data_IF_331877694381
#
_entry.id   IF_331877694381
#
_cell.length_a   1.000
_cell.length_b   1.000
_cell.length_c   1.000
_cell.angle_alpha   90.00
_cell.angle_beta   90.00
_cell.angle_gamma   90.00
#
_symmetry.space_group_name_H-M   'P 1'
#
loop_
_entity.id
_entity.type
_entity.pdbx_description
1 polymer ?
#
# COMPACT_ATOMS: atom_id res chain seq x y z
N UNK A 1 -31.79 -10.85 -11.08
CA UNK A 1 -30.66 -10.63 -11.35
C UNK A 1 -29.51 -11.80 -10.67
N UNK A 2 -28.80 -12.02 -11.41
CA UNK A 2 -27.72 -13.36 -10.96
C UNK A 2 -25.95 -12.87 -11.30
N UNK A 3 -25.36 -13.35 -10.70
CA UNK A 3 -23.92 -12.99 -10.59
C UNK A 3 -23.40 -12.90 -11.92
N UNK A 4 -23.67 -13.53 -12.47
CA UNK A 4 -22.94 -13.83 -13.98
C UNK A 4 -23.79 -12.94 -14.75
N UNK A 5 -24.71 -12.16 -14.72
CA UNK A 5 -25.51 -11.07 -15.20
C UNK A 5 -24.53 -9.48 -14.76
N UNK A 6 -23.56 -9.53 -13.43
CA UNK A 6 -23.17 -8.64 -12.82
C UNK A 6 -21.57 -8.38 -13.05
N UNK A 7 -21.37 -9.94 -13.64
CA UNK A 7 -19.84 -9.70 -14.19
C UNK A 7 -19.96 -9.43 -15.71
N UNK A 8 -20.79 -9.76 -16.86
CA UNK A 8 -20.88 -9.50 -18.16
C UNK A 8 -21.01 -7.77 -18.00
N UNK A 9 -21.54 -7.19 -17.14
CA UNK A 9 -21.71 -5.92 -16.43
C UNK A 9 -20.61 -4.62 -16.50
N UNK A 10 -20.00 -5.48 -15.15
CA UNK A 10 -18.83 -5.11 -15.41
C UNK A 10 -17.95 -5.27 -16.46
N UNK A 11 -17.55 -6.23 -16.69
CA UNK A 11 -17.04 -6.40 -18.22
C UNK A 11 -17.45 -5.36 -19.18
N UNK A 12 -18.55 -5.06 -19.55
CA UNK A 12 -18.78 -4.60 -20.82
C UNK A 12 -18.25 -2.52 -20.53
N UNK A 13 -18.49 -2.27 -19.52
CA UNK A 13 -17.89 -1.20 -18.72
C UNK A 13 -16.22 -0.80 -18.59
N UNK A 14 -15.50 -2.43 -18.30
CA UNK A 14 -14.26 -2.19 -17.99
C UNK A 14 -13.70 -2.35 -19.60
N UNK A 15 -14.19 -3.21 -20.42
CA UNK A 15 -13.61 -3.12 -21.81
C UNK A 15 -14.72 -2.05 -23.14
N UNK A 16 -15.32 -1.46 -22.08
CA UNK A 16 -16.07 -0.47 -22.89
C UNK A 16 -16.29 -0.65 -24.25
N UNK A 17 -17.00 -2.11 -24.13
CA UNK A 17 -17.64 -3.32 -25.72
C UNK A 17 -17.98 -4.08 -25.77
N UNK A 18 -19.32 -4.00 -25.95
CA UNK A 18 -20.13 -5.32 -25.69
C UNK A 18 -19.46 -6.52 -26.49
N UNK A 19 -19.14 -6.47 -27.61
CA UNK A 19 -18.81 -7.51 -28.89
C UNK A 19 -17.53 -8.01 -27.65
N UNK A 20 -16.45 -7.28 -27.19
CA UNK A 20 -15.31 -7.87 -26.67
C UNK A 20 -15.59 -8.62 -25.01
N UNK A 21 -16.98 -7.89 -24.30
CA UNK A 21 -17.37 -8.52 -23.20
C UNK A 21 -18.31 -9.64 -23.38
N UNK A 22 -18.70 -10.14 -24.52
CA UNK A 22 -19.48 -11.39 -25.30
C UNK A 22 -18.39 -12.42 -25.52
N UNK A 23 -17.47 -11.83 -25.92
CA UNK A 23 -16.19 -12.88 -26.19
C UNK A 23 -15.80 -13.50 -25.23
N UNK A 24 -15.32 -12.81 -24.10
CA UNK A 24 -14.82 -13.01 -22.55
C UNK A 24 -15.87 -14.11 -22.07
N UNK A 25 -17.03 -13.66 -21.98
CA UNK A 25 -17.87 -14.74 -21.37
C UNK A 25 -18.64 -16.02 -22.49
N UNK A 26 -18.16 -15.96 -23.46
CA UNK A 26 -18.57 -17.34 -24.24
C UNK A 26 -19.80 -17.21 -25.15
N UNK A 27 -20.90 -15.61 -24.54
CA UNK A 27 -21.57 -15.35 -25.61
C UNK A 27 -21.65 -14.26 -26.76
N UNK A 28 -23.17 -14.88 -26.88
CA UNK A 28 -23.04 -13.56 -28.34
C UNK A 28 -23.50 -12.17 -27.74
N UNK A 29 -23.06 -11.38 -28.67
CA UNK A 29 -23.36 -9.65 -28.43
C UNK A 29 -24.93 -9.57 -28.23
N UNK A 30 -25.40 -10.42 -28.56
CA UNK A 30 -27.21 -9.95 -28.29
C UNK A 30 -27.88 -10.45 -26.88
N UNK A 31 -26.80 -11.64 -26.53
CA UNK A 31 -26.99 -12.02 -25.26
C UNK A 31 -26.51 -11.04 -23.99
N UNK A 32 -25.95 -10.39 -24.46
CA UNK A 32 -24.63 -9.26 -23.50
C UNK A 32 -26.22 -8.17 -23.44
N UNK A 33 -26.15 -7.39 -24.79
CA UNK A 33 -27.25 -6.31 -24.77
C UNK A 33 -28.38 -6.40 -24.19
N UNK A 34 -29.11 -7.94 -24.16
CA UNK A 34 -30.40 -8.32 -23.33
C UNK A 34 -29.62 -8.34 -22.09
N UNK A 35 -29.04 -8.83 -21.46
CA UNK A 35 -28.85 -8.61 -19.81
C UNK A 35 -28.71 -7.44 -19.78
N UNK A 36 -27.63 -6.29 -20.08
CA UNK A 36 -27.95 -5.11 -20.07
C UNK A 36 -28.90 -4.31 -19.95
N UNK A 37 -29.57 -4.96 -21.02
CA UNK A 37 -31.24 -4.23 -20.94
C UNK A 37 -32.27 -4.69 -20.04
N UNK A 38 -32.41 -5.95 -19.42
CA UNK A 38 -33.09 -6.45 -17.95
C UNK A 38 -32.24 -6.10 -16.88
N UNK A 39 -31.20 -5.47 -16.79
CA UNK A 39 -30.72 -4.77 -15.76
C UNK A 39 -30.97 -3.12 -15.44
N UNK A 40 -31.43 -2.35 -17.09
CA UNK A 40 -31.38 -1.01 -17.27
C UNK A 40 -33.43 -1.29 -16.62
N UNK A 41 -33.81 -2.03 -17.08
CA UNK A 41 -35.68 -2.28 -16.61
C UNK A 41 -35.56 -2.60 -15.58
N UNK A 42 -34.77 -3.42 -14.42
CA UNK A 42 -35.15 -3.85 -13.05
C UNK A 42 -34.95 -2.19 -12.67
N UNK A 43 -33.69 -1.72 -12.94
CA UNK A 43 -33.79 -0.73 -12.12
C UNK A 43 -34.46 0.63 -12.38
N UNK A 44 -35.22 0.54 -13.73
CA UNK A 44 -36.05 2.10 -14.22
C UNK A 44 -35.24 3.07 -14.55
N UNK A 45 -33.80 2.66 -14.76
CA UNK A 45 -33.03 3.75 -15.68
C UNK A 45 -31.79 2.94 -16.53
N UNK A 46 -31.29 3.98 -17.30
CA UNK A 46 -29.72 3.64 -18.25
C UNK A 46 -29.07 3.47 -17.60
N UNK A 47 -28.30 2.54 -17.60
CA UNK A 47 -26.80 2.39 -16.91
C UNK A 47 -26.13 2.69 -17.59
N UNK A 48 -25.76 2.50 -19.18
CA UNK A 48 -24.68 2.62 -20.36
C UNK A 48 -25.39 3.73 -21.55
N UNK A 49 -24.57 4.63 -21.50
CA UNK A 49 -24.76 5.58 -22.82
C UNK A 49 -24.40 4.56 -23.69
N UNK A 50 -25.14 4.02 -24.86
CA UNK A 50 -25.07 3.88 -26.26
C UNK A 50 -24.63 4.46 -27.18
N UNK A 51 -24.91 5.81 -27.06
CA UNK A 51 -24.63 6.74 -28.09
C UNK A 51 -23.59 6.81 -28.42
N UNK A 52 -22.52 6.79 -26.94
CA UNK A 52 -21.31 7.26 -27.13
C UNK A 52 -20.26 6.49 -27.57
N UNK A 53 -19.14 6.64 -28.22
CA UNK A 53 -18.16 5.58 -28.95
C UNK A 53 -17.29 5.87 -28.40
N UNK A 54 -16.04 5.34 -27.87
CA UNK A 54 -16.34 4.56 -26.84
C UNK A 54 -17.56 4.23 -25.66
N UNK A 55 -18.67 3.56 -25.45
CA UNK A 55 -19.53 3.28 -24.34
C UNK A 55 -19.16 3.56 -22.99
N UNK A 56 -20.09 4.72 -21.92
CA UNK A 56 -19.50 5.29 -21.13
C UNK A 56 -20.90 4.98 -20.16
N UNK A 57 -20.45 5.38 -19.23
CA UNK A 57 -21.77 5.18 -18.00
C UNK A 57 -22.32 6.32 -18.10
N UNK A 58 -23.14 6.03 -17.14
CA UNK A 58 -24.75 7.53 -16.82
C UNK A 58 -24.24 7.57 -15.11
N UNK A 59 -24.57 8.41 -14.75
CA UNK A 59 -24.55 8.88 -13.30
C UNK A 59 -25.52 7.48 -12.55
N UNK A 60 -26.13 7.07 -12.88
CA UNK A 60 -26.70 5.64 -11.92
C UNK A 60 -25.95 5.22 -12.57
N UNK A 61 -25.53 4.48 -13.87
CA UNK A 61 -24.57 3.40 -13.89
C UNK A 61 -23.21 3.11 -12.94
N UNK A 62 -22.47 4.56 -13.13
CA UNK A 62 -21.29 4.53 -12.02
C UNK A 62 -22.02 4.27 -10.52
N UNK A 63 -22.72 4.44 -9.99
CA UNK A 63 -23.53 4.36 -8.86
C UNK A 63 -23.67 2.53 -9.20
N UNK A 64 -23.94 2.01 -9.89
CA UNK A 64 -24.61 0.85 -10.37
C UNK A 64 -23.00 -0.10 -10.28
N UNK A 65 -22.16 0.35 -11.63
CA UNK A 65 -20.96 -0.04 -11.08
C UNK A 65 -20.04 -0.36 -9.79
N UNK A 66 -20.12 0.69 -9.48
CA UNK A 66 -19.41 0.60 -7.85
C UNK A 66 -19.85 -1.11 -7.16
N UNK A 67 -21.48 -0.73 -6.84
CA UNK A 67 -22.15 -1.44 -6.29
C UNK A 67 -21.83 -3.44 -6.54
N UNK A 68 -21.90 -2.96 -8.32
CA UNK A 68 -21.77 -4.45 -8.39
C UNK A 68 -20.85 -5.19 -8.31
N UNK A 69 -19.71 -4.04 -8.59
CA UNK A 69 -18.20 -4.64 -7.94
C UNK A 69 -18.11 -5.07 -6.79
N UNK A 70 -18.82 -4.09 -5.70
CA UNK A 70 -18.74 -4.28 -4.43
C UNK A 70 -19.62 -6.09 -4.16
N UNK A 71 -20.30 -6.05 -4.42
CA UNK A 71 -21.08 -7.77 -4.52
C UNK A 71 -20.61 -9.04 -4.88
N UNK A 72 -19.70 -8.71 -6.43
CA UNK A 72 -19.05 -9.76 -7.10
C UNK A 72 -17.76 -9.92 -6.01
N UNK A 73 -16.93 -8.82 -5.34
CA UNK A 73 -15.85 -8.87 -4.43
C UNK A 73 -16.03 -9.81 -3.18
N UNK A 74 -17.15 -9.26 -2.28
CA UNK A 74 -17.75 -10.44 -1.71
C UNK A 74 -18.45 -11.48 -1.80
N UNK A 75 -18.81 -11.83 -2.46
CA UNK A 75 -19.33 -13.46 -3.73
C UNK A 75 -18.08 -14.02 -3.67
N UNK A 76 -16.74 -13.48 -4.51
CA UNK A 76 -16.02 -14.24 -4.03
C UNK A 76 -14.74 -14.74 -3.37
N UNK A 77 -15.22 -13.78 -2.64
CA UNK A 77 -14.66 -13.94 -1.29
C UNK A 77 -15.16 -14.99 -0.36
N UNK A 78 -16.64 -15.26 -0.45
CA UNK A 78 -17.58 -16.03 0.29
C UNK A 78 -17.34 -17.14 -0.48
N UNK A 79 -16.89 -17.55 -1.48
CA UNK A 79 -16.58 -18.83 -2.29
C UNK A 79 -15.28 -19.32 -2.13
N UNK A 80 -14.19 -18.36 -1.60
CA UNK A 80 -12.28 -18.94 -1.30
C UNK A 80 -12.63 -18.91 0.47
N UNK A 81 -13.82 -18.22 1.29
CA UNK A 81 -13.84 -18.44 2.75
C UNK A 81 -14.05 -19.39 2.85
N UNK A 82 -15.49 -20.22 2.07
CA UNK A 82 -15.78 -22.05 2.13
C UNK A 82 -15.12 -22.70 1.77
N UNK A 83 -14.03 -22.09 0.59
CA UNK A 83 -13.07 -23.51 -0.03
C UNK A 83 -11.85 -23.39 1.10
N UNK A 84 -11.52 -22.65 1.79
CA UNK A 84 -10.93 -22.69 2.99
C UNK A 84 -11.09 -23.26 4.29
N UNK A 85 -12.14 -23.37 4.21
CA UNK A 85 -13.13 -24.36 5.44
C UNK A 85 -13.08 -25.47 5.25
N UNK A 86 -12.87 -26.12 3.90
CA UNK A 86 -12.73 -27.54 2.88
C UNK A 86 -11.08 -27.98 3.20
N UNK A 87 -10.33 -26.86 3.09
CA UNK A 87 -9.07 -27.06 2.70
C UNK A 87 -8.09 -26.28 3.60
N UNK A 88 -7.08 -26.69 4.82
CA UNK A 88 -6.48 -25.64 5.56
C UNK A 88 -5.76 -24.34 4.91
N UNK A 89 -6.57 -22.98 4.89
CA UNK A 89 -5.75 -22.39 4.44
C UNK A 89 -4.35 -21.92 4.21
N UNK A 90 -3.99 -22.81 3.10
CA UNK A 90 -2.21 -22.79 2.72
C UNK A 90 -1.66 -21.43 2.46
N UNK A 91 -2.15 -20.54 2.55
CA UNK A 91 -2.23 -19.11 2.13
C UNK A 91 -1.98 -17.91 2.84
N UNK A 92 -1.38 -17.49 2.70
CA UNK A 92 -1.87 -15.64 4.06
C UNK A 92 -1.13 -14.57 2.97
N UNK A 93 -1.97 -13.22 2.86
CA UNK A 93 -1.93 -12.49 1.93
C UNK A 93 -1.14 -11.67 3.28
N UNK A 94 0.05 -10.99 3.29
CA UNK A 94 0.64 -9.82 3.96
C UNK A 94 1.06 -8.50 2.62
N UNK A 95 0.51 -7.39 3.35
CA UNK A 95 0.64 -6.07 2.80
C UNK A 95 1.22 -5.31 3.47
N UNK A 96 2.44 -4.81 2.76
CA UNK A 96 3.05 -3.77 3.49
C UNK A 96 3.41 -2.34 2.54
N UNK A 97 3.73 -1.27 3.36
CA UNK A 97 4.52 -0.10 2.45
C UNK A 97 5.50 -0.46 1.88
N UNK A 98 5.99 0.52 0.50
CA UNK A 98 6.90 -0.11 -0.18
C UNK A 98 8.39 0.11 0.75
N UNK A 99 8.46 1.04 1.55
CA UNK A 99 10.02 0.99 2.56
C UNK A 99 10.14 0.11 3.72
N UNK A 100 9.00 -0.61 4.10
CA UNK A 100 9.21 -1.23 5.16
C UNK A 100 9.12 -2.71 4.11
N UNK A 101 8.32 -2.81 3.27
CA UNK A 101 8.59 -4.61 2.86
C UNK A 101 9.88 -4.66 1.77
N UNK A 102 10.12 -3.53 1.26
CA UNK A 102 11.69 -3.76 0.57
C UNK A 102 12.75 -4.16 1.68
N UNK A 103 13.08 -3.58 2.64
CA UNK A 103 14.32 -3.32 3.25
C UNK A 103 13.70 -3.76 4.49
N UNK A 104 12.92 -4.05 5.68
CA UNK A 104 12.99 -4.41 6.94
C UNK A 104 12.05 -5.51 6.83
N UNK A 105 10.49 -5.97 6.02
CA UNK A 105 10.41 -7.37 6.48
C UNK A 105 11.34 -8.55 5.86
N UNK A 106 12.31 -8.26 4.75
CA UNK A 106 13.00 -9.62 4.31
C UNK A 106 13.47 -10.65 5.48
N UNK A 107 14.23 -10.14 6.56
CA UNK A 107 14.33 -11.35 7.66
C UNK A 107 13.30 -12.36 7.86
N UNK A 108 12.38 -11.50 8.13
CA UNK A 108 11.09 -12.42 8.48
C UNK A 108 10.31 -13.25 7.83
N UNK A 109 10.19 -12.83 6.59
CA UNK A 109 10.00 -13.46 5.55
C UNK A 109 10.45 -14.54 5.45
N UNK A 110 11.85 -14.41 4.98
CA UNK A 110 12.72 -15.93 5.21
C UNK A 110 12.78 -16.37 6.16
N UNK A 111 12.57 -16.09 7.16
CA UNK A 111 12.29 -16.63 8.69
C UNK A 111 10.94 -17.72 8.38
N UNK A 112 10.00 -17.41 8.16
CA UNK A 112 8.87 -17.54 8.32
C UNK A 112 8.66 -18.82 7.05
N UNK A 113 9.38 -18.06 5.98
CA UNK A 113 9.35 -19.18 4.92
C UNK A 113 10.28 -20.96 5.25
N UNK A 114 10.78 -20.85 5.90
CA UNK A 114 12.21 -21.94 6.35
C UNK A 114 11.03 -22.54 7.42
N UNK A 115 10.01 -22.09 8.90
CA UNK A 115 9.25 -22.66 9.14
C UNK A 115 8.38 -23.50 8.20
N UNK A 116 7.41 -22.68 7.86
CA UNK A 116 6.07 -22.85 7.05
C UNK A 116 6.24 -23.43 5.55
N UNK A 117 7.39 -23.93 4.96
CA UNK A 117 7.80 -24.17 3.34
C UNK A 117 6.98 -24.81 2.29
N UNK A 118 5.60 -24.99 3.45
CA UNK A 118 4.42 -25.38 2.49
C UNK A 118 3.02 -24.42 2.30
N UNK A 119 3.34 -23.27 3.22
CA UNK A 119 2.39 -21.88 3.01
C UNK A 119 2.84 -20.85 1.97
N UNK A 120 2.01 -20.75 1.22
CA UNK A 120 1.68 -19.80 0.05
C UNK A 120 1.89 -18.45 0.94
N UNK A 121 2.92 -17.84 1.04
CA UNK A 121 2.87 -16.60 1.23
C UNK A 121 2.81 -15.24 0.28
N UNK A 122 1.91 -14.37 0.26
CA UNK A 122 1.64 -13.58 -0.51
C UNK A 122 1.74 -12.13 -0.10
N UNK A 123 3.06 -11.70 -0.72
CA UNK A 123 3.64 -10.34 0.00
C UNK A 123 3.78 -9.45 -1.02
N UNK A 124 2.97 -8.06 -0.70
CA UNK A 124 2.05 -7.34 -1.47
C UNK A 124 2.60 -5.85 -1.16
N UNK A 125 3.24 -4.39 -2.47
CA UNK A 125 3.51 -3.73 -1.54
C UNK A 125 2.35 -2.74 -1.84
N UNK A 126 1.70 -1.53 -1.48
CA UNK A 126 0.84 -0.98 -1.45
C UNK A 126 1.29 0.38 -0.56
N UNK A 127 -0.05 1.51 -1.45
CA UNK A 127 0.11 2.49 -0.40
C UNK A 127 -0.76 2.43 1.10
N UNK A 128 -0.29 3.08 2.14
CA UNK A 128 -1.15 2.94 3.46
C UNK A 128 -2.90 2.89 3.16
N UNK A 129 -3.60 3.67 2.49
CA UNK A 129 -4.67 3.95 2.33
C UNK A 129 -5.29 2.33 1.50
N UNK A 130 -4.58 2.17 0.64
CA UNK A 130 -4.77 0.67 -0.07
C UNK A 130 -4.71 -0.45 1.01
N UNK A 131 -3.91 -0.23 1.82
CA UNK A 131 -3.59 -1.53 2.94
C UNK A 131 -4.73 -1.63 3.70
N UNK A 132 -5.48 -0.29 4.15
CA UNK A 132 -6.45 -0.23 5.06
C UNK A 132 -7.60 -0.66 4.43
N UNK A 133 -8.17 -0.41 3.43
CA UNK A 133 -8.80 -1.07 2.62
C UNK A 133 -9.14 -2.37 2.45
N UNK A 134 -8.48 -2.75 1.85
CA UNK A 134 -7.70 -3.91 1.80
C UNK A 134 -8.19 -5.06 2.81
N UNK A 135 -7.15 -4.90 3.44
CA UNK A 135 -7.46 -5.07 5.63
C UNK A 135 -8.74 -5.16 5.82
N UNK A 136 -9.74 -4.60 5.59
CA UNK A 136 -11.21 -4.23 6.52
C UNK A 136 -11.91 -5.32 5.10
N UNK A 137 -11.91 -5.01 4.17
CA UNK A 137 -12.20 -5.95 2.98
C UNK A 137 -12.01 -7.35 3.70
N UNK A 138 -11.31 -8.04 3.97
CA UNK A 138 -10.65 -9.26 4.13
C UNK A 138 -9.54 -9.70 3.12
N UNK A 139 -9.02 -9.09 2.20
CA UNK A 139 -8.15 -9.61 0.80
C UNK A 139 -6.84 -9.34 1.51
N UNK A 140 -6.52 -9.15 2.42
CA UNK A 140 -5.12 -8.78 3.43
C UNK A 140 -5.34 -9.16 5.23
N UNK A 141 -4.81 -9.79 5.03
CA UNK A 141 -4.59 -11.07 6.59
C UNK A 141 -3.89 -10.37 7.58
N UNK A 142 -2.83 -9.87 7.21
CA UNK A 142 -1.71 -8.94 8.06
C UNK A 142 -1.24 -7.61 6.87
N UNK A 143 -1.35 -6.32 7.76
CA UNK A 143 -0.88 -5.09 7.26
C UNK A 143 0.15 -4.47 7.78
N UNK A 144 1.33 -4.05 7.15
CA UNK A 144 2.61 -3.75 7.89
C UNK A 144 2.68 -2.12 7.73
N UNK A 145 2.48 -0.99 8.39
CA UNK A 145 2.40 0.68 7.87
C UNK A 145 3.42 1.57 8.78
N UNK A 146 3.18 2.40 8.24
CA UNK A 146 3.95 3.50 8.61
C UNK A 146 3.02 4.55 9.51
N UNK A 147 2.80 4.81 10.89
CA UNK A 147 1.86 5.64 11.74
C UNK A 147 0.90 5.41 11.29
N UNK A 148 0.22 4.21 12.18
CA UNK A 148 -0.83 3.26 12.12
C UNK A 148 -2.48 4.24 13.10
N UNK A 149 -3.34 4.64 11.97
CA UNK A 149 -4.69 4.94 12.27
C UNK A 149 -5.18 4.01 13.01
N UNK A 150 -5.65 5.13 14.52
CA UNK A 150 -6.19 4.00 15.77
C UNK A 150 -7.81 3.91 15.21
N UNK A 151 -8.45 2.82 14.52
CA UNK A 151 -9.77 1.58 13.63
C UNK A 151 -10.59 1.25 15.06
N UNK A 152 -11.78 1.02 14.77
CA UNK A 152 -12.19 0.35 15.78
C UNK A 152 -12.80 -1.02 14.99
N UNK A 153 -12.25 -0.76 13.97
CA UNK A 153 -12.52 -2.89 12.98
C UNK A 153 -10.83 -3.52 13.17
N UNK A 154 -10.25 -2.27 13.71
CA UNK A 154 -8.26 -2.74 13.50
C UNK A 154 -7.73 -3.30 15.22
N UNK A 155 -6.65 -3.42 15.35
CA UNK A 155 -6.28 -3.97 16.04
C UNK A 155 -4.55 -3.43 15.26
N UNK A 156 -4.18 -2.60 16.18
CA UNK A 156 -2.41 -2.39 16.13
C UNK A 156 -1.53 -2.56 17.04
N UNK A 157 -0.37 -3.51 16.49
CA UNK A 157 0.67 -3.77 16.99
C UNK A 157 1.72 -2.85 17.08
N UNK A 158 2.98 -2.73 17.62
CA UNK A 158 4.24 -1.68 17.11
C UNK A 158 4.61 -2.79 16.28
N UNK A 159 5.49 -2.23 15.54
CA UNK A 159 6.20 -3.21 14.45
C UNK A 159 8.18 -2.61 14.94
N UNK A 160 8.58 -1.75 14.37
CA UNK A 160 9.44 -1.19 14.40
C UNK A 160 9.58 0.82 14.54
N UNK A 161 10.71 0.99 15.43
CA UNK A 161 10.99 2.29 15.39
C UNK A 161 12.11 2.61 14.29
N UNK A 162 11.71 3.07 12.86
CA UNK A 162 12.78 3.59 12.07
C UNK A 162 13.37 5.06 12.13
N UNK A 163 14.93 4.68 12.45
CA UNK A 163 15.89 6.02 12.33
C UNK A 163 15.86 6.67 11.23
N UNK A 164 15.29 8.26 11.16
CA UNK A 164 15.63 9.16 10.10
C UNK A 164 16.74 9.91 10.36
N UNK A 165 17.12 9.47 9.10
CA UNK A 165 18.46 10.07 8.87
C UNK A 165 17.74 11.50 7.36
N UNK A 166 18.94 12.45 7.37
CA UNK A 166 19.16 13.64 6.25
C UNK A 166 20.01 12.49 5.09
N UNK A 167 19.26 12.52 3.79
CA UNK A 167 20.48 11.90 2.92
C UNK A 167 20.59 12.57 1.81
N UNK A 168 21.87 12.84 1.15
CA UNK A 168 22.12 13.10 0.52
C UNK A 168 23.06 12.94 -0.55
N UNK A 169 23.26 13.58 -1.77
CA UNK A 169 24.28 13.09 -3.11
C UNK A 169 25.63 13.33 -2.27
N UNK A 170 26.54 12.38 -2.92
CA UNK A 170 28.21 12.44 -2.78
C UNK A 170 28.57 13.73 -2.63
N UNK A 171 28.17 14.61 -3.20
CA UNK A 171 29.02 15.50 -4.18
C UNK A 171 28.91 16.89 -3.29
N UNK A 172 27.17 16.56 -2.07
CA UNK A 172 26.57 17.65 -1.33
C UNK A 172 27.82 18.00 -0.64
N UNK A 173 27.10 19.68 -0.43
CA UNK A 173 28.32 20.09 1.01
C UNK A 173 28.66 19.59 1.84
N UNK A 174 27.28 19.29 2.56
CA UNK A 174 26.79 18.38 3.86
C UNK A 174 27.60 17.09 3.86
N UNK A 175 27.88 16.43 2.75
CA UNK A 175 28.22 14.90 2.54
C UNK A 175 29.08 14.51 2.92
N UNK A 176 30.48 15.76 3.41
CA UNK A 176 31.46 15.41 4.41
C UNK A 176 31.24 15.32 6.00
N UNK A 177 30.52 16.06 6.14
CA UNK A 177 29.38 16.28 8.24
C UNK A 177 29.38 14.74 8.42
N UNK A 178 30.09 15.15 9.90
CA UNK A 178 29.49 13.60 10.78
C UNK A 178 27.58 13.95 10.98
N UNK A 179 27.69 15.21 11.25
CA UNK A 179 25.94 14.93 11.81
C UNK A 179 25.86 16.87 11.01
N UNK A 180 24.22 16.62 11.26
CA UNK A 180 23.50 18.49 10.40
C UNK A 180 22.32 18.76 11.87
N UNK A 181 22.85 19.76 12.05
CA UNK A 181 21.63 20.64 12.67
C UNK A 181 20.48 20.76 11.26
N UNK A 182 19.22 20.06 12.61
CA UNK A 182 18.11 20.79 11.56
C UNK A 182 17.65 21.76 10.85
N UNK A 183 17.96 22.86 11.32
CA UNK A 183 17.74 24.25 11.27
C UNK A 183 18.72 24.71 9.61
N UNK A 184 19.21 23.85 9.30
CA UNK A 184 20.58 23.49 8.34
C UNK A 184 19.32 23.79 7.07
N UNK A 185 18.60 23.08 6.96
CA UNK A 185 17.65 22.53 6.04
C UNK A 185 16.95 23.82 5.61
N UNK A 186 17.00 24.88 6.70
CA UNK A 186 15.83 25.87 5.99
C UNK A 186 16.34 26.43 4.79
N UNK A 187 15.24 26.75 4.36
CA UNK A 187 15.41 26.85 2.68
C UNK A 187 15.88 26.43 1.83
N UNK A 188 16.63 24.80 1.93
CA UNK A 188 17.21 23.82 1.31
C UNK A 188 16.98 23.19 0.24
N UNK A 189 16.87 22.96 -0.90
CA UNK A 189 16.19 22.11 -2.03
C UNK A 189 15.84 20.76 -1.18
N UNK A 190 14.67 20.29 -1.34
CA UNK A 190 14.14 19.25 -0.63
C UNK A 190 13.57 18.62 -1.37
N UNK A 191 13.36 17.12 -1.62
CA UNK A 191 13.16 16.05 -2.18
C UNK A 191 11.86 15.19 -1.35
N UNK A 192 10.67 15.92 -1.46
CA UNK A 192 9.39 15.10 -0.19
C UNK A 192 8.74 14.09 -0.63
N UNK A 193 8.47 13.61 0.53
CA UNK A 193 7.15 12.74 0.07
C UNK A 193 6.02 13.27 -0.79
N UNK A 194 4.87 13.01 -1.21
CA UNK A 194 3.80 13.42 -1.98
C UNK A 194 2.85 13.96 -0.34
N UNK A 195 1.89 14.90 -0.17
CA UNK A 195 0.90 15.31 0.51
C UNK A 195 0.27 13.94 0.65
N UNK A 196 -0.78 13.97 1.89
CA UNK A 196 -1.12 12.68 1.78
C UNK A 196 -0.37 11.28 2.48
N UNK A 197 1.15 11.38 2.03
CA UNK A 197 1.41 9.91 2.22
C UNK A 197 1.67 10.31 4.39
N UNK A 198 1.65 9.34 5.25
CA UNK A 198 1.90 9.63 6.60
C UNK A 198 3.53 10.02 7.21
N UNK A 199 4.50 9.46 5.96
CA UNK A 199 5.83 9.62 6.44
C UNK A 199 5.92 11.68 5.91
N UNK A 200 5.20 11.93 5.42
CA UNK A 200 5.51 13.36 4.73
C UNK A 200 4.82 14.08 5.93
N UNK A 201 3.63 13.71 6.52
CA UNK A 201 3.29 13.99 7.43
C UNK A 201 3.90 14.23 8.82
N UNK A 202 4.47 13.27 9.00
CA UNK A 202 5.72 13.54 10.22
C UNK A 202 6.64 14.23 10.24
N UNK A 203 7.07 13.99 8.59
CA UNK A 203 8.72 15.03 8.58
C UNK A 203 7.82 16.35 8.85
N UNK A 204 6.77 16.88 8.39
CA UNK A 204 6.41 17.82 8.47
C UNK A 204 6.32 18.61 9.66
N UNK A 205 5.84 17.35 10.56
CA UNK A 205 5.70 17.67 11.93
C UNK A 205 6.68 17.77 12.81
N UNK A 206 8.00 17.13 12.71
CA UNK A 206 9.80 17.37 13.05
C UNK A 206 9.97 18.60 12.75
N UNK A 207 9.97 18.79 11.08
CA UNK A 207 10.30 19.95 10.60
C UNK A 207 9.75 21.81 11.43
N UNK A 208 8.03 21.34 11.57
CA UNK A 208 7.35 22.23 12.32
C UNK A 208 7.52 22.54 13.72
N UNK A 209 8.00 21.52 14.52
CA UNK A 209 8.75 21.68 15.83
C UNK A 209 10.36 22.46 16.38
N UNK A 210 10.49 22.64 14.52
CA UNK A 210 12.26 23.54 14.59
C UNK A 210 11.54 24.51 14.23
N UNK A 211 10.77 24.97 13.82
CA UNK A 211 10.27 26.48 12.92
C UNK A 211 11.60 26.16 11.43
N UNK A 212 11.26 25.24 10.82
CA UNK A 212 12.15 24.68 10.09
C UNK A 212 11.68 24.57 8.26
N UNK A 213 11.59 25.30 7.28
CA UNK A 213 10.85 24.84 5.99
C UNK A 213 11.73 25.26 4.58
N UNK A 214 12.41 24.04 4.69
CA UNK A 214 12.66 23.64 3.65
C UNK A 214 12.18 23.89 1.90
N UNK A 215 12.73 24.38 0.86
CA UNK A 215 12.01 24.32 -0.27
C UNK A 215 11.87 23.16 -1.33
N UNK A 216 10.70 22.87 -1.04
CA UNK A 216 10.35 21.64 -1.62
C UNK A 216 10.33 21.96 -3.10
N UNK A 217 11.24 20.92 -4.16
CA UNK A 217 11.52 20.96 -5.27
C UNK A 217 10.70 20.02 -6.08
N UNK A 218 10.97 18.77 -5.39
CA UNK A 218 10.15 17.34 -6.12
C UNK A 218 9.46 16.84 -5.06
N UNK A 219 8.34 15.79 -5.33
CA UNK A 219 7.36 15.09 -4.79
C UNK A 219 7.29 14.10 -5.43
N UNK A 220 7.61 12.51 -4.26
CA UNK A 220 6.87 11.23 -4.66
C UNK A 220 6.03 10.53 -3.82
N UNK A 221 5.52 9.47 -4.50
CA UNK A 221 5.10 8.71 -3.07
C UNK A 221 5.58 7.42 -2.59
N UNK A 222 6.76 7.51 -3.17
CA UNK A 222 7.33 6.40 -2.63
C UNK A 222 8.98 6.46 -2.12
N UNK A 223 9.80 5.89 -1.34
CA UNK A 223 11.10 5.90 -1.10
C UNK A 223 12.25 5.40 -1.89
N UNK A 224 11.83 4.70 -2.98
CA UNK A 224 12.98 4.56 -3.88
C UNK A 224 13.10 5.63 -5.00
N UNK A 225 12.01 6.14 -5.70
CA UNK A 225 11.99 7.44 -6.25
C UNK A 225 12.57 8.49 -5.84
N UNK A 226 12.42 8.98 -4.61
CA UNK A 226 13.54 9.80 -3.90
C UNK A 226 14.32 9.33 -4.09
N UNK A 227 15.16 8.46 -3.59
CA UNK A 227 16.30 7.83 -3.58
C UNK A 227 17.20 8.34 -5.07
N UNK A 228 16.51 8.18 -5.92
CA UNK A 228 17.19 8.21 -7.35
C UNK A 228 17.21 9.86 -7.98
N UNK A 229 16.08 11.07 -7.51
CA UNK A 229 16.24 12.14 -7.14
C UNK A 229 17.07 12.07 -6.84
N UNK A 230 17.89 12.38 -5.00
CA UNK A 230 18.83 12.59 -4.21
C UNK A 230 20.13 12.40 -5.09
N UNK A 231 20.07 10.76 -5.20
CA UNK A 231 21.75 10.77 -5.93
C UNK A 231 21.96 11.50 -7.61
N UNK A 232 20.86 11.55 -8.41
CA UNK A 232 21.15 12.95 -8.90
C UNK A 232 21.72 14.13 -9.14
N UNK A 233 21.31 14.50 -7.68
CA UNK A 233 21.96 15.77 -6.70
C UNK A 233 20.02 16.70 -7.22
N UNK A 234 19.40 16.23 -7.26
CA UNK A 234 18.42 17.22 -7.19
C UNK A 234 18.04 18.24 -5.68
N UNK A 235 18.46 17.82 -5.38
CA UNK A 235 18.32 17.87 -3.18
C UNK A 235 18.69 17.29 -2.42
N UNK A 236 18.22 17.67 -1.05
CA UNK A 236 18.08 16.11 -0.17
C UNK A 236 17.20 15.75 0.32
N UNK A 237 16.95 14.90 1.23
CA UNK A 237 15.63 14.16 1.79
C UNK A 237 15.60 13.80 3.02
N UNK A 238 14.39 13.47 3.68
CA UNK A 238 14.80 12.73 5.29
C UNK A 238 13.70 11.31 5.04
N UNK A 239 14.92 10.23 5.56
CA UNK A 239 14.65 9.24 4.85
C UNK A 239 14.64 8.15 6.05
N UNK A 240 14.03 7.14 6.17
CA UNK A 240 14.24 5.96 7.03
C UNK A 240 15.59 5.27 6.41
N UNK A 241 16.97 5.19 7.78
CA UNK A 241 18.44 4.61 7.39
C UNK A 241 18.43 3.45 6.58
N UNK A 242 17.29 2.14 6.96
CA UNK A 242 17.03 1.15 7.00
C UNK A 242 16.77 1.01 5.62
N UNK A 243 16.21 2.19 4.56
CA UNK A 243 16.25 2.11 2.87
C UNK A 243 17.18 2.82 2.43
N UNK A 244 18.42 3.31 2.95
CA UNK A 244 19.47 3.73 2.51
C UNK A 244 20.63 2.69 2.43
N UNK A 245 20.88 1.56 3.16
CA UNK A 245 21.80 0.96 3.02
C UNK A 245 22.53 0.36 1.91
N UNK A 246 21.93 -0.02 1.24
CA UNK A 246 22.92 -0.20 -0.42
C UNK A 246 23.13 1.32 -0.79
N UNK A 247 23.04 1.91 -0.88
CA UNK A 247 23.35 3.19 -1.24
C UNK A 247 24.67 4.03 -0.79
N UNK A 248 24.27 3.42 0.72
CA UNK A 248 25.52 4.12 1.24
C UNK A 248 26.77 2.91 0.87
N UNK A 249 26.30 1.64 1.02
CA UNK A 249 27.81 0.33 0.79
C UNK A 249 27.94 1.33 -0.75
N UNK A 250 27.57 1.59 -2.21
CA UNK A 250 27.80 1.45 -2.71
C UNK A 250 28.21 3.19 -3.21
N UNK A 251 28.09 3.92 -1.65
CA UNK A 251 28.82 5.32 -2.20
C UNK A 251 27.64 6.07 -3.01
N UNK A 252 26.93 5.84 -3.60
CA UNK A 252 25.82 6.86 -4.18
C UNK A 252 24.91 7.71 -3.55
N UNK A 253 24.66 7.69 -1.85
CA UNK A 253 24.02 8.51 -1.59
C UNK A 253 24.96 8.35 -0.07
N UNK A 254 25.05 9.72 0.90
CA UNK A 254 25.63 9.81 1.89
C UNK A 254 24.19 9.75 2.95
N UNK A 255 23.89 9.69 4.18
CA UNK A 255 23.40 9.56 5.24
C UNK A 255 24.16 10.38 6.18
N UNK A 256 23.36 11.52 7.24
CA UNK A 256 23.92 12.02 7.86
C UNK A 256 22.74 12.11 9.55
N UNK A 257 22.99 11.89 10.38
CA UNK A 257 22.46 11.76 11.53
C UNK A 257 21.73 13.47 12.05
N UNK A 258 20.72 13.82 12.35
CA UNK A 258 20.64 14.77 13.08
C UNK A 258 21.22 15.28 14.65
N UNK A 259 21.81 16.00 14.32
CA UNK A 259 22.91 16.98 15.80
C UNK A 259 21.69 16.96 17.18
N UNK A 260 20.49 17.39 16.52
CA UNK A 260 19.12 18.26 17.87
C UNK A 260 19.09 16.49 18.19
N UNK A 261 18.49 15.86 18.23
CA UNK A 261 18.07 14.84 18.60
C UNK A 261 18.15 13.11 17.42
N UNK A 262 17.37 12.40 17.96
CA UNK A 262 17.39 10.90 16.96
C UNK A 262 15.83 11.08 16.83
N UNK A 263 15.71 11.18 15.19
CA UNK A 263 14.22 11.37 15.07
C UNK A 263 13.76 10.06 14.61
N UNK A 264 12.28 9.19 15.14
CA UNK A 264 12.46 8.01 14.61
C UNK A 264 10.93 7.86 14.04
N UNK A 265 10.87 7.45 12.64
CA UNK A 265 9.40 6.95 12.25
C UNK A 265 8.58 5.40 12.73
N UNK A 266 7.64 5.86 13.41
CA UNK A 266 7.53 4.19 13.92
C UNK A 266 6.33 3.34 12.89
N UNK A 267 6.96 2.51 12.94
CA UNK A 267 6.17 1.64 11.73
C UNK A 267 5.13 0.65 13.14
N UNK A 268 3.89 -0.38 12.23
CA UNK A 268 2.81 -1.33 12.86
C UNK A 268 2.73 -2.01 12.11
N UNK A 269 2.22 -3.20 12.91
CA UNK A 269 1.45 -4.12 12.26
C UNK A 269 -0.04 -3.89 12.58
N UNK A 270 -0.88 -4.24 11.80
CA UNK A 270 -2.75 -4.02 11.39
C UNK A 270 -3.13 -5.36 11.19
N UNK A 271 -4.20 -5.80 11.62
CA UNK A 271 -4.71 -7.09 11.42
C UNK A 271 -6.45 -6.51 11.75
N UNK A 272 -7.73 -7.21 10.80
CA UNK A 272 -8.88 -6.98 11.04
C UNK A 272 -9.01 -7.79 12.38
N UNK A 273 -9.51 -6.61 13.90
CA UNK A 273 -10.39 -7.46 14.83
C UNK A 273 -11.41 -8.45 14.72
N UNK A 274 -11.19 -9.21 15.00
CA UNK A 274 -12.10 -10.74 15.27
C UNK A 274 -11.58 -11.47 14.13
N UNK A 275 -10.48 -11.49 13.08
CA UNK A 275 -10.30 -11.73 12.14
C UNK A 275 -9.40 -13.30 13.01
N UNK A 276 -10.19 -14.38 12.34
CA UNK A 276 -9.62 -15.65 12.65
C UNK A 276 -7.93 -15.88 11.93
N UNK A 277 -7.10 -16.06 11.94
CA UNK A 277 -5.79 -16.11 11.47
C UNK A 277 -5.52 -17.56 11.34
N UNK A 278 -4.71 -18.28 10.75
CA UNK A 278 -4.16 -19.73 10.65
C UNK A 278 -3.32 -19.53 11.66
N UNK A 279 -2.98 -21.25 12.04
CA UNK A 279 -2.06 -21.17 12.73
C UNK A 279 -0.60 -20.62 11.84
N UNK A 280 -0.33 -20.99 10.92
CA UNK A 280 0.97 -20.24 10.28
C UNK A 280 0.27 -18.31 10.15
N UNK A 281 -0.90 -17.85 10.15
CA UNK A 281 -0.54 -16.74 9.98
C UNK A 281 -0.86 -15.74 11.68
N UNK A 282 -0.94 -16.87 12.77
CA UNK A 282 -0.60 -16.59 13.74
C UNK A 282 0.81 -16.60 14.07
N UNK A 283 1.40 -17.51 13.59
CA UNK A 283 2.82 -17.70 13.77
C UNK A 283 3.46 -16.01 13.04
N UNK A 284 2.99 -16.19 12.07
CA UNK A 284 3.75 -15.05 11.33
C UNK A 284 3.80 -13.61 12.02
N UNK A 285 2.62 -13.42 12.68
CA UNK A 285 1.84 -12.30 13.39
C UNK A 285 3.17 -12.12 14.76
N UNK A 286 2.88 -13.07 15.40
CA UNK A 286 3.94 -13.10 16.49
C UNK A 286 5.25 -13.22 16.46
N UNK A 287 6.32 -13.46 14.56
CA UNK A 287 6.81 -13.37 14.21
C UNK A 287 7.91 -11.98 14.53
N UNK A 288 6.27 -10.89 13.71
CA UNK A 288 6.81 -9.82 13.46
C UNK A 288 6.61 -8.72 14.95
N UNK A 289 6.10 -9.08 15.93
CA UNK A 289 5.51 -8.61 17.15
C UNK A 289 6.97 -8.90 17.51
N UNK A 290 7.89 -10.04 18.11
CA UNK A 290 8.51 -10.46 19.11
C UNK A 290 9.86 -9.49 18.92
N UNK A 291 9.96 -8.89 17.60
CA UNK A 291 11.52 -7.68 17.23
C UNK A 291 11.05 -6.56 18.93
N UNK A 292 10.45 -6.64 19.58
CA UNK A 292 11.00 -5.34 20.84
C UNK A 292 12.12 -5.54 21.61
N UNK A 293 11.90 -6.83 21.63
CA UNK A 293 12.99 -7.06 22.97
C UNK A 293 14.80 -7.19 22.85
N UNK A 294 15.05 -7.15 21.81
CA UNK A 294 16.45 -7.18 21.46
C UNK A 294 16.88 -5.90 20.76
N UNK A 295 16.82 -4.74 20.55
CA UNK A 295 16.97 -3.54 20.06
C UNK A 295 17.21 -2.42 21.08
N UNK A 296 17.44 -3.28 22.83
CA UNK A 296 17.84 -2.16 24.06
C UNK A 296 19.02 -3.28 24.46
N UNK A 297 20.06 -3.43 24.13
CA UNK A 297 21.36 -3.49 24.76
C UNK A 297 22.81 -2.80 23.60
#
# INVERSE_FOLDING_TARGET
MNMDTLRVFCDVVTLRNLSRAAEKHGISQSAVSQQLAQLETLHKCQLVDRKKRPLELTAAGEVFYAAARDILERYDRLSSEIAGLTKPANRIRLAAIFSVGMHTLQPYVKRFMSRYPTVHLRVEYSSVGQIYDRLLRGDVDIGVVALAKKMRAIEVFPFERELLVLVCGPRHPLAGSGAVDIHQLQGMEFVAFEQGVPTRMWIDTILGQYNVAPRIILEFDNTETIKRAVEIGSGVSILPETTVRTELANGTLRALAFSNERFYRPTHIIVRKNKTLSQAGRYLLELLRKHEGESTA
#
